data_IF_000379055808
#
_entry.id   IF_000379055808
#
_cell.length_a   1.000
_cell.length_b   1.000
_cell.length_c   1.000
_cell.angle_alpha   90.00
_cell.angle_beta   90.00
_cell.angle_gamma   90.00
#
_symmetry.space_group_name_H-M   'P 1'
#
loop_
_entity.id
_entity.type
_entity.pdbx_description
1 polymer ?
#
# COMPACT_ATOMS: atom_id res chain seq x y z
N UNK A 1 -6.49 -7.65 -16.22
CA UNK A 1 -6.93 -6.41 -15.13
C UNK A 1 -6.51 -5.91 -14.30
N UNK A 2 -6.68 -4.59 -13.86
CA UNK A 2 -6.45 -4.00 -12.04
C UNK A 2 -7.56 -4.96 -11.53
N UNK A 3 -9.04 -5.42 -11.75
CA UNK A 3 -9.71 -6.05 -10.87
C UNK A 3 -8.92 -7.55 -10.40
N UNK A 4 -8.52 -8.32 -11.52
CA UNK A 4 -8.26 -9.54 -11.68
C UNK A 4 -6.75 -9.45 -10.55
N UNK A 5 -5.94 -8.52 -10.53
CA UNK A 5 -4.88 -8.16 -9.79
C UNK A 5 -5.39 -7.90 -8.15
N UNK A 6 -6.23 -7.03 -8.34
CA UNK A 6 -6.25 -6.58 -6.72
C UNK A 6 -7.00 -7.92 -6.37
N UNK A 7 -7.94 -8.91 -6.98
CA UNK A 7 -8.39 -10.13 -6.66
C UNK A 7 -7.24 -11.31 -6.08
N UNK A 8 -6.15 -11.53 -6.52
CA UNK A 8 -5.40 -12.58 -6.31
C UNK A 8 -5.30 -13.38 -5.07
N UNK A 9 -5.25 -11.85 -4.09
CA UNK A 9 -4.82 -12.31 -2.41
C UNK A 9 -6.48 -13.56 -1.71
N UNK A 10 -7.27 -12.51 -2.47
CA UNK A 10 -8.48 -13.08 -2.15
C UNK A 10 -9.07 -14.50 -2.27
N UNK A 11 -8.08 -14.91 -3.62
CA UNK A 11 -8.18 -16.54 -3.91
C UNK A 11 -7.30 -17.06 -3.25
N UNK A 12 -6.60 -17.05 -2.67
CA UNK A 12 -6.29 -17.89 -1.49
C UNK A 12 -6.25 -17.85 -0.14
N UNK A 13 -7.32 -16.54 0.27
CA UNK A 13 -7.65 -16.45 1.40
C UNK A 13 -9.09 -17.26 1.64
N UNK A 14 -8.97 -18.40 2.18
CA UNK A 14 -9.88 -19.39 2.71
C UNK A 14 -11.39 -18.59 4.04
N UNK A 15 -10.64 -17.72 4.66
CA UNK A 15 -11.55 -17.06 5.18
C UNK A 15 -12.67 -16.07 5.21
N UNK A 16 -12.30 -15.35 3.76
CA UNK A 16 -13.12 -15.08 2.95
C UNK A 16 -14.49 -15.73 1.65
N UNK A 17 -15.28 -15.32 1.95
CA UNK A 17 -16.50 -15.83 0.86
C UNK A 17 -16.30 -15.38 -0.95
N UNK A 18 -16.16 -16.41 -1.76
CA UNK A 18 -16.33 -15.36 -2.83
C UNK A 18 -17.41 -14.25 -3.24
N UNK A 19 -18.48 -14.60 -2.82
CA UNK A 19 -19.44 -13.51 -2.99
C UNK A 19 -19.26 -12.19 -2.28
N UNK A 20 -18.31 -12.33 -1.38
CA UNK A 20 -17.60 -10.73 -0.92
C UNK A 20 -16.28 -10.11 -1.90
N UNK A 21 -15.98 -10.99 -2.85
CA UNK A 21 -14.42 -10.40 -3.42
C UNK A 21 -14.47 -9.24 -4.13
N UNK A 22 -15.96 -9.11 -4.51
CA UNK A 22 -16.47 -7.98 -5.71
C UNK A 22 -16.06 -6.67 -4.58
N UNK A 23 -17.31 -6.99 -3.29
CA UNK A 23 -17.53 -5.75 -2.66
C UNK A 23 -16.08 -5.19 -1.83
N UNK A 24 -15.03 -6.15 -1.91
CA UNK A 24 -14.30 -5.44 -0.89
C UNK A 24 -13.15 -4.90 -2.08
N UNK A 25 -12.98 -5.55 -3.43
CA UNK A 25 -11.98 -4.90 -4.55
C UNK A 25 -12.47 -3.56 -4.83
N UNK A 26 -13.88 -3.33 -5.07
CA UNK A 26 -14.16 -1.82 -5.05
C UNK A 26 -14.27 -1.09 -3.87
N UNK A 27 -14.00 -2.00 -2.64
CA UNK A 27 -13.90 -0.63 -1.84
C UNK A 27 -12.42 -0.26 -1.68
N UNK A 28 -11.48 -1.24 -1.77
CA UNK A 28 -9.66 -0.65 -1.82
C UNK A 28 -9.59 -0.23 -3.28
N UNK A 29 -10.12 -0.36 -3.96
CA UNK A 29 -10.08 0.86 -5.36
C UNK A 29 -10.23 2.34 -5.08
N UNK A 30 -11.56 2.31 -4.13
CA UNK A 30 -11.97 3.49 -4.20
C UNK A 30 -11.28 3.78 -3.13
N UNK A 31 -10.72 3.56 -1.94
CA UNK A 31 -9.53 4.36 -1.19
C UNK A 31 -8.76 4.61 -1.70
N UNK A 32 -8.35 4.06 -2.88
CA UNK A 32 -6.83 4.62 -3.08
C UNK A 32 -7.64 5.37 -4.29
N UNK A 33 -8.57 5.77 -4.72
CA UNK A 33 -9.13 6.51 -6.44
C UNK A 33 -8.99 5.93 -7.89
N UNK A 34 -8.94 4.80 -7.47
CA UNK A 34 -8.72 3.79 -9.01
C UNK A 34 -9.75 2.78 -9.34
N UNK A 35 -11.01 3.32 -8.55
CA UNK A 35 -12.44 2.49 -9.51
C UNK A 35 -12.63 2.79 -10.70
N UNK A 36 -11.71 3.50 -11.69
CA UNK A 36 -12.30 4.07 -12.53
C UNK A 36 -11.97 3.20 -13.49
N UNK A 37 -10.27 2.42 -13.00
CA UNK A 37 -8.97 1.88 -13.81
C UNK A 37 -9.80 0.45 -13.34
N UNK A 38 -10.58 -0.01 -12.76
CA UNK A 38 -10.53 -1.36 -12.64
C UNK A 38 -10.60 -2.58 -13.97
N UNK A 39 -11.42 -1.73 -15.20
CA UNK A 39 -11.43 -2.32 -15.96
C UNK A 39 -10.21 -2.52 -17.28
N UNK A 40 -9.41 -1.35 -16.77
CA UNK A 40 -8.19 -1.37 -17.47
C UNK A 40 -6.94 -2.38 -17.15
N UNK A 41 -5.99 -2.72 -18.52
CA UNK A 41 -4.72 -3.72 -18.15
C UNK A 41 -4.02 -2.45 -17.33
N UNK A 42 -3.43 -3.40 -16.29
CA UNK A 42 -2.33 -2.94 -15.62
C UNK A 42 -1.04 -2.17 -16.18
N UNK A 43 -0.42 -2.67 -17.94
CA UNK A 43 0.66 -1.78 -18.53
C UNK A 43 0.04 -0.73 -19.25
N UNK A 44 -1.30 -0.23 -18.88
CA UNK A 44 -1.85 0.73 -19.64
C UNK A 44 -1.84 1.96 -18.52
N UNK A 45 -1.51 1.61 -17.26
CA UNK A 45 -1.02 2.97 -16.33
C UNK A 45 -0.34 3.14 -15.80
N UNK A 46 -0.48 4.39 -15.31
CA UNK A 46 1.18 5.47 -15.25
C UNK A 46 1.81 4.38 -13.98
N UNK A 47 2.82 4.75 -13.29
CA UNK A 47 4.10 4.48 -12.06
C UNK A 47 2.90 4.44 -10.86
N UNK A 48 1.87 5.82 -10.49
CA UNK A 48 1.80 6.41 -9.66
C UNK A 48 0.43 5.06 -9.60
N UNK A 49 -0.18 4.64 -10.50
CA UNK A 49 -1.97 4.46 -10.90
C UNK A 49 -1.30 2.89 -10.41
N UNK A 50 0.14 2.34 -11.05
CA UNK A 50 0.48 0.84 -10.93
C UNK A 50 0.80 0.97 -9.09
N UNK A 51 1.06 2.02 -8.77
CA UNK A 51 1.31 1.71 -7.21
C UNK A 51 0.45 1.79 -6.32
N UNK A 52 -0.97 2.37 -6.98
CA UNK A 52 -1.86 2.09 -6.11
C UNK A 52 -2.54 0.60 -6.47
N UNK A 53 -2.58 0.08 -7.11
CA UNK A 53 -3.14 -1.32 -7.38
C UNK A 53 -2.07 -2.20 -6.51
N UNK A 54 -0.90 -2.16 -6.60
CA UNK A 54 0.19 -2.77 -5.56
C UNK A 54 -0.83 -2.28 -4.37
N UNK A 55 -1.19 -1.11 -3.86
CA UNK A 55 -1.42 -1.13 -2.30
C UNK A 55 -2.67 -1.65 -1.87
N UNK A 56 -3.49 -1.71 -3.35
CA UNK A 56 -4.74 -1.83 -3.22
C UNK A 56 -4.55 -3.68 -2.74
N UNK A 57 -4.17 -4.57 -3.80
CA UNK A 57 -3.48 -5.58 -3.34
C UNK A 57 -3.49 -5.98 -1.78
N UNK A 58 -2.65 -5.07 -1.82
CA UNK A 58 -1.65 -5.71 0.07
C UNK A 58 -3.10 -5.34 0.84
N UNK A 59 -4.19 -3.84 0.68
CA UNK A 59 -5.03 -4.14 1.72
C UNK A 59 -6.36 -4.85 1.55
N UNK A 60 -6.50 -5.41 0.30
CA UNK A 60 -7.96 -5.93 -0.21
C UNK A 60 -8.50 -7.22 0.96
N UNK A 61 -7.51 -7.65 1.48
CA UNK A 61 -7.61 -8.48 2.68
C UNK A 61 -7.98 -8.17 4.11
N UNK A 62 -7.85 -6.83 4.24
CA UNK A 62 -7.87 -6.27 5.26
C UNK A 62 -6.80 -6.77 6.33
N UNK A 63 -5.47 -6.71 6.40
CA UNK A 63 -4.87 -7.42 7.46
C UNK A 63 -4.30 -6.23 8.20
N UNK A 64 -4.01 -6.94 9.15
CA UNK A 64 -3.85 -6.03 10.66
C UNK A 64 -2.08 -4.97 10.18
N UNK A 65 -1.60 -5.53 9.15
CA UNK A 65 0.19 -5.31 8.91
C UNK A 65 0.02 -4.80 7.70
N UNK A 66 0.51 -3.44 7.04
CA UNK A 66 1.32 -3.23 6.44
C UNK A 66 2.52 -3.44 5.91
N UNK A 67 2.89 -3.88 4.76
CA UNK A 67 4.58 -4.34 5.00
C UNK A 67 4.58 -3.61 3.10
N UNK A 68 5.37 -2.46 3.35
CA UNK A 68 5.95 -1.85 2.13
C UNK A 68 7.96 -1.47 1.68
N UNK A 69 8.22 -2.01 0.75
CA UNK A 69 9.52 -2.00 0.62
C UNK A 69 9.28 -1.23 -0.40
N UNK A 70 9.80 0.84 0.01
CA UNK A 70 10.22 1.43 -1.40
C UNK A 70 8.73 1.59 -2.21
N UNK A 71 8.05 2.21 -1.13
CA UNK A 71 6.42 2.10 -1.61
C UNK A 71 6.54 3.86 -2.81
N UNK A 72 7.43 4.41 -2.93
CA UNK A 72 7.76 5.96 -3.60
C UNK A 72 8.81 5.69 -4.14
N UNK A 73 9.45 4.99 -4.37
CA UNK A 73 10.76 5.11 -5.35
C UNK A 73 11.21 5.29 -6.49
N UNK A 74 10.12 5.05 -7.12
CA UNK A 74 9.53 5.00 -8.63
C UNK A 74 8.99 6.45 -8.71
N UNK A 75 8.63 7.07 -7.93
CA UNK A 75 7.48 8.15 -8.13
C UNK A 75 8.27 9.77 -8.17
N UNK A 76 7.24 10.26 -9.35
CA UNK A 76 7.43 11.82 -8.51
C UNK A 76 7.07 12.58 -7.31
N UNK A 77 7.98 13.32 -7.00
CA UNK A 77 7.41 14.24 -5.55
C UNK A 77 5.90 14.32 -5.88
N UNK A 78 4.64 14.55 -6.29
CA UNK A 78 3.24 14.64 -5.99
C UNK A 78 3.02 13.33 -5.76
N UNK A 79 3.06 12.15 -6.95
CA UNK A 79 2.92 10.84 -6.66
C UNK A 79 3.28 10.05 -5.75
N UNK A 80 4.30 10.48 -5.13
CA UNK A 80 5.14 10.16 -3.81
C UNK A 80 3.98 10.81 -2.83
N UNK A 81 4.05 11.93 -2.26
CA UNK A 81 3.15 12.26 -1.54
C UNK A 81 1.48 11.95 -1.21
N UNK A 82 0.97 11.73 -2.59
CA UNK A 82 -0.11 10.87 -2.78
C UNK A 82 -0.11 9.92 -1.81
N UNK A 83 0.64 9.00 -2.71
CA UNK A 83 0.84 7.36 -2.07
C UNK A 83 1.10 7.47 -0.51
N UNK A 84 2.10 8.81 0.10
CA UNK A 84 1.96 8.20 1.60
C UNK A 84 0.92 8.53 2.25
N UNK A 85 -0.15 10.26 1.75
CA UNK A 85 -1.41 10.38 2.49
C UNK A 85 -2.26 9.15 2.31
N UNK A 86 -2.05 7.83 1.33
CA UNK A 86 -3.44 7.25 1.41
C UNK A 86 -2.74 6.24 2.53
N UNK A 87 -1.55 6.32 2.57
CA UNK A 87 -0.92 4.83 3.27
C UNK A 87 -1.34 5.14 4.84
N UNK A 88 -0.81 6.53 5.16
CA UNK A 88 -1.03 7.14 6.70
C UNK A 88 -2.96 6.89 7.07
N UNK A 89 -3.53 7.49 6.11
CA UNK A 89 -4.92 7.44 6.09
C UNK A 89 -5.13 6.13 6.42
N UNK A 90 -5.14 5.12 5.61
CA UNK A 90 -5.25 3.60 6.05
C UNK A 90 -4.78 3.11 7.43
N UNK A 91 -3.80 3.35 8.21
CA UNK A 91 -3.22 3.33 9.41
C UNK A 91 -3.90 3.91 10.32
N UNK A 92 -3.82 5.12 9.91
CA UNK A 92 -4.88 5.83 10.88
C UNK A 92 -6.34 5.99 11.04
N UNK A 93 -7.38 5.79 9.87
CA UNK A 93 -8.50 5.21 10.10
C UNK A 93 -8.96 3.93 10.82
N UNK A 94 -7.61 3.31 10.29
CA UNK A 94 -8.17 1.59 10.02
C UNK A 94 -7.54 0.87 11.65
N UNK A 95 -6.56 1.80 12.06
CA UNK A 95 -5.62 1.41 13.25
C UNK A 95 -4.98 0.06 12.79
N UNK A 96 -4.50 0.24 11.44
CA UNK A 96 -3.47 -0.78 11.01
C UNK A 96 -1.50 -0.14 11.20
N UNK A 97 -1.16 -1.08 11.12
CA UNK A 97 0.43 -0.80 11.40
C UNK A 97 0.95 -1.23 9.79
N UNK A 98 2.06 0.38 9.87
CA UNK A 98 2.26 -0.27 8.51
C UNK A 98 3.96 0.10 8.95
N UNK A 99 4.55 -1.00 7.97
CA UNK A 99 6.32 -0.83 8.20
C UNK A 99 6.27 -0.73 6.70
N UNK A 100 7.52 0.25 6.96
CA UNK A 100 7.85 0.98 5.54
C UNK A 100 9.80 0.53 5.77
N UNK A 101 10.13 0.12 4.48
CA UNK A 101 11.53 -0.03 4.42
C UNK A 101 11.59 1.10 3.22
N UNK A 102 12.56 2.02 3.25
CA UNK A 102 13.06 3.57 2.70
C UNK A 102 14.14 3.63 3.13
N UNK A 103 14.33 4.69 1.79
CA UNK A 103 16.13 4.75 1.93
C UNK A 103 16.03 6.44 1.41
N UNK A 104 14.54 6.96 1.63
CA UNK A 104 14.26 8.41 1.34
C UNK A 104 13.70 9.03 2.71
N UNK A 105 14.37 9.70 3.16
CA UNK A 105 14.23 10.85 4.73
C UNK A 105 12.83 11.65 4.79
N UNK A 106 12.38 12.05 3.45
CA UNK A 106 11.44 12.98 3.34
C UNK A 106 9.79 11.98 3.57
N UNK A 107 10.10 10.41 3.23
CA UNK A 107 8.95 9.55 3.65
C UNK A 107 9.57 8.83 5.23
N UNK A 108 10.38 8.89 5.60
CA UNK A 108 10.99 8.31 7.14
C UNK A 108 10.35 9.06 8.08
N UNK A 109 10.27 10.69 7.76
CA UNK A 109 10.09 11.95 8.43
C UNK A 109 8.43 11.90 8.71
N UNK A 110 7.73 11.42 8.30
CA UNK A 110 6.41 11.35 8.20
C UNK A 110 6.00 9.98 9.04
N UNK A 111 6.56 8.86 9.45
CA UNK A 111 6.60 8.30 10.28
C UNK A 111 6.50 8.08 11.75
N UNK A 112 5.59 7.75 12.72
CA UNK A 112 5.80 7.81 14.08
C UNK A 112 6.96 7.19 14.54
N UNK A 113 7.72 6.46 14.04
CA UNK A 113 9.05 5.67 14.44
C UNK A 113 9.86 5.55 13.30
N UNK A 114 11.21 5.59 13.70
CA UNK A 114 12.00 5.35 12.76
C UNK A 114 13.20 4.46 13.27
N UNK A 115 13.59 3.50 12.22
CA UNK A 115 15.01 2.76 13.07
C UNK A 115 15.77 2.42 12.20
N UNK A 116 16.83 2.45 12.26
CA UNK A 116 17.85 3.05 11.15
C UNK A 116 18.65 1.95 11.29
N UNK A 117 19.08 1.29 10.02
CA UNK A 117 19.85 -0.03 9.76
C UNK A 117 21.26 -0.03 9.34
N UNK A 118 22.21 -0.32 9.60
CA UNK A 118 23.55 -0.30 8.67
C UNK A 118 24.43 -1.64 8.51
N UNK A 119 24.71 -2.04 7.55
CA UNK A 119 25.73 -3.68 7.28
C UNK A 119 24.72 -4.48 8.17
N UNK A 120 23.20 -5.05 8.08
CA UNK A 120 22.99 -5.82 9.15
C UNK A 120 22.06 -5.53 10.47
N UNK A 121 22.65 -4.13 10.98
CA UNK A 121 22.87 -4.50 12.38
C UNK A 121 21.70 -2.68 12.36
N UNK A 122 20.90 -2.98 13.79
CA UNK A 122 20.21 -1.82 14.17
C UNK A 122 21.40 -0.73 14.79
N UNK A 123 21.56 0.81 14.21
CA UNK A 123 22.24 1.44 14.46
C UNK A 123 21.48 2.41 15.60
N UNK A 124 20.63 2.99 15.42
CA UNK A 124 19.59 3.70 16.25
C UNK A 124 18.23 3.61 16.07
N UNK A 125 17.71 3.70 17.58
CA UNK A 125 16.07 3.48 17.98
C UNK A 125 15.58 4.96 18.12
N UNK A 126 15.60 5.80 16.95
CA UNK A 126 14.83 6.73 17.30
C UNK A 126 13.32 6.73 17.94
N UNK A 127 13.09 7.28 19.08
CA UNK A 127 11.72 7.24 19.23
C UNK A 127 11.65 6.35 20.94
N UNK A 128 12.79 6.90 21.95
CA UNK A 128 12.47 6.73 23.70
C UNK A 128 12.41 7.79 24.43
#
# INVERSE_FOLDING_TARGET
>A
SVFNNIRIPLLYNKKIKRGEHKERIHRAAESLLIQDKLHRKVEQLSGGERQRVAIARAIVCDQPIILADEPTGSLDAVNRDRVMDILMDLCNEKGKTLIIVTHDTSVAERCDRIIRMKDGQITDRAGE
#
